data_IF_739699808933
#
_entry.id   IF_739699808933
#
_cell.length_a   1.000
_cell.length_b   1.000
_cell.length_c   1.000
_cell.angle_alpha   90.00
_cell.angle_beta   90.00
_cell.angle_gamma   90.00
#
_symmetry.space_group_name_H-M   'P 1'
#
loop_
_entity.id
_entity.type
_entity.pdbx_description
1 polymer ?
#
# COMPACT_ATOMS: atom_id res chain seq x y z
N UNK A 1 -34.66 11.01 7.74
CA UNK A 1 -33.58 10.56 7.13
C UNK A 1 -32.61 9.67 6.86
N UNK A 2 -32.42 8.52 8.02
CA UNK A 2 -32.06 7.13 7.63
C UNK A 2 -32.22 6.73 6.42
N UNK A 3 -32.91 6.62 5.53
CA UNK A 3 -33.33 6.36 4.41
C UNK A 3 -32.71 7.06 3.15
N UNK A 4 -32.48 8.29 3.36
CA UNK A 4 -31.46 9.18 2.52
C UNK A 4 -29.87 9.03 2.59
N UNK A 5 -29.76 8.80 3.61
CA UNK A 5 -27.75 8.21 4.17
C UNK A 5 -27.81 7.25 3.42
N UNK A 6 -28.41 6.08 3.84
CA UNK A 6 -28.50 4.56 3.25
C UNK A 6 -28.31 4.46 1.76
N UNK A 7 -29.04 5.31 1.13
CA UNK A 7 -29.33 5.49 -0.33
C UNK A 7 -27.89 6.08 -1.05
N UNK A 8 -27.19 7.24 -0.38
CA UNK A 8 -26.19 7.67 -0.83
C UNK A 8 -25.28 6.55 -0.21
N UNK A 9 -24.74 5.81 0.50
CA UNK A 9 -24.35 4.84 1.56
C UNK A 9 -23.80 3.81 -0.48
N UNK A 10 -25.03 3.46 -0.37
CA UNK A 10 -25.27 2.33 -1.42
C UNK A 10 -25.11 2.60 -2.47
N UNK A 11 -24.72 3.92 -2.99
CA UNK A 11 -24.62 4.35 -4.64
C UNK A 11 -23.29 4.38 -4.35
N UNK A 12 -22.53 4.93 -3.57
CA UNK A 12 -20.96 4.73 -3.13
C UNK A 12 -20.57 3.39 -3.28
N UNK A 13 -20.98 2.36 -2.52
CA UNK A 13 -20.75 1.56 -2.51
C UNK A 13 -20.48 0.57 -3.87
N UNK A 14 -21.97 0.67 -4.59
CA UNK A 14 -21.93 0.35 -6.12
C UNK A 14 -20.68 0.35 -6.88
N UNK A 15 -20.41 2.31 -6.79
CA UNK A 15 -19.20 2.69 -7.77
C UNK A 15 -18.02 2.52 -7.40
N UNK A 16 -17.94 2.22 -5.69
CA UNK A 16 -16.72 1.30 -5.77
C UNK A 16 -16.28 0.04 -5.80
N UNK A 17 -17.61 -0.88 -6.05
CA UNK A 17 -17.47 -2.07 -6.49
C UNK A 17 -16.98 -1.96 -8.14
N UNK A 18 -17.55 -1.12 -8.53
CA UNK A 18 -16.87 -1.01 -9.96
C UNK A 18 -15.52 0.00 -10.32
N UNK A 19 -15.39 0.45 -9.55
CA UNK A 19 -14.24 1.20 -9.66
C UNK A 19 -12.94 0.09 -9.05
N UNK A 20 -13.52 -0.75 -8.15
CA UNK A 20 -12.60 -2.17 -7.78
C UNK A 20 -12.23 -2.77 -8.74
N UNK A 21 -13.40 -3.15 -9.59
CA UNK A 21 -13.58 -4.43 -10.62
C UNK A 21 -12.77 -3.53 -11.67
N UNK A 22 -12.47 -2.56 -12.07
CA UNK A 22 -11.87 -2.03 -13.42
C UNK A 22 -10.67 -1.95 -12.87
N UNK A 23 -9.61 -1.62 -11.63
CA UNK A 23 -8.76 -1.58 -11.00
C UNK A 23 -7.83 -2.72 -11.22
N UNK A 24 -8.68 -3.75 -10.90
CA UNK A 24 -8.35 -5.22 -10.93
C UNK A 24 -8.18 -5.83 -12.51
N UNK A 25 -8.97 -5.50 -13.10
CA UNK A 25 -9.37 -5.81 -14.43
C UNK A 25 -7.62 -5.65 -15.28
N UNK A 26 -7.82 -4.00 -14.87
CA UNK A 26 -6.48 -3.08 -15.77
C UNK A 26 -4.77 -3.82 -15.06
N UNK A 27 -5.20 -3.89 -13.54
CA UNK A 27 -3.84 -4.56 -13.21
C UNK A 27 -3.85 -5.90 -13.67
N UNK A 28 -4.81 -6.87 -14.01
CA UNK A 28 -5.04 -8.12 -14.46
C UNK A 28 -3.71 -7.79 -16.01
N UNK A 29 -4.60 -6.89 -16.73
CA UNK A 29 -3.70 -6.90 -18.06
C UNK A 29 -2.78 -6.62 -17.92
N UNK A 30 -1.87 -5.34 -16.64
CA UNK A 30 -0.62 -5.20 -17.06
C UNK A 30 0.63 -6.50 -16.25
N UNK A 31 -0.17 -6.89 -15.32
CA UNK A 31 0.47 -8.21 -15.12
C UNK A 31 0.46 -9.35 -16.04
N UNK A 32 -0.28 -9.13 -17.06
CA UNK A 32 -0.15 -10.44 -18.13
C UNK A 32 1.00 -9.83 -18.93
N UNK A 33 0.68 -8.49 -19.25
CA UNK A 33 1.97 -7.72 -20.21
C UNK A 33 3.23 -7.91 -19.88
N UNK A 34 3.40 -7.56 -18.60
CA UNK A 34 4.74 -7.66 -17.85
C UNK A 34 4.96 -8.84 -18.06
N UNK A 35 4.23 -10.28 -17.56
CA UNK A 35 5.11 -11.42 -17.35
C UNK A 35 5.69 -11.79 -19.12
N UNK A 36 4.86 -11.29 -20.01
CA UNK A 36 5.18 -11.67 -20.91
C UNK A 36 6.15 -10.92 -21.60
N UNK A 37 6.66 -9.74 -21.25
CA UNK A 37 7.93 -8.88 -21.33
C UNK A 37 9.17 -9.22 -20.43
N UNK A 38 8.71 -9.98 -19.26
CA UNK A 38 9.79 -10.49 -18.60
C UNK A 38 10.19 -11.85 -18.95
N UNK A 39 9.36 -12.79 -19.80
CA UNK A 39 9.71 -13.42 -20.74
C UNK A 39 10.25 -14.21 -21.20
N UNK A 40 10.32 -13.08 -22.36
CA UNK A 40 10.84 -11.94 -23.39
C UNK A 40 12.43 -11.90 -23.37
N UNK A 41 12.48 -10.95 -21.87
CA UNK A 41 13.53 -10.98 -21.54
C UNK A 41 14.67 -11.56 -21.03
N UNK A 42 14.06 -12.58 -19.84
CA UNK A 42 14.58 -13.79 -19.78
C UNK A 42 15.01 -15.19 -20.90
N UNK A 43 14.11 -15.36 -21.76
CA UNK A 43 14.55 -15.96 -23.24
C UNK A 43 15.54 -15.71 -23.65
N UNK A 44 15.60 -14.20 -23.68
CA UNK A 44 17.42 -13.35 -24.55
C UNK A 44 18.06 -13.75 -23.74
N UNK A 45 18.15 -13.78 -22.51
CA UNK A 45 19.73 -13.90 -21.75
C UNK A 45 19.72 -15.30 -21.50
N UNK A 46 18.78 -16.41 -21.64
CA UNK A 46 19.02 -17.82 -22.07
C UNK A 46 19.75 -17.93 -23.18
N UNK A 47 19.19 -17.75 -24.11
CA UNK A 47 19.93 -17.61 -25.57
C UNK A 47 21.12 -17.23 -25.70
N UNK A 48 21.45 -15.89 -25.70
CA UNK A 48 22.87 -15.30 -25.26
C UNK A 48 23.90 -16.29 -24.32
N UNK A 49 23.66 -16.74 -22.83
CA UNK A 49 23.96 -17.84 -22.34
C UNK A 49 24.55 -18.74 -23.47
N UNK A 50 23.89 -19.57 -23.70
CA UNK A 50 23.57 -20.80 -24.73
C UNK A 50 24.64 -20.48 -25.91
N UNK A 51 24.78 -19.57 -26.89
CA UNK A 51 25.18 -18.69 -27.82
C UNK A 51 26.83 -18.32 -27.47
N UNK A 52 26.68 -17.87 -26.14
CA UNK A 52 28.49 -17.77 -25.64
C UNK A 52 28.99 -18.91 -25.25
N UNK A 53 28.53 -20.35 -24.70
CA UNK A 53 28.99 -21.84 -24.35
C UNK A 53 29.30 -22.09 -25.74
N UNK A 54 28.62 -22.32 -27.02
CA UNK A 54 28.66 -22.46 -28.26
C UNK A 54 29.91 -22.20 -28.66
N UNK A 55 29.95 -20.25 -28.49
CA UNK A 55 31.36 -19.72 -29.12
C UNK A 55 32.69 -19.91 -28.58
N UNK A 56 32.51 -20.18 -27.23
CA UNK A 56 33.64 -20.18 -26.69
C UNK A 56 34.21 -22.18 -26.83
N UNK A 57 33.08 -22.57 -27.68
CA UNK A 57 33.95 -23.87 -27.92
C UNK A 57 34.14 -24.03 -29.75
N UNK A 58 33.87 -23.05 -30.03
CA UNK A 58 34.23 -22.68 -31.52
C UNK A 58 35.17 -22.14 -31.75
N UNK A 59 35.64 -21.38 -30.99
CA UNK A 59 36.98 -20.27 -30.45
C UNK A 59 37.89 -21.52 -30.24
N UNK A 60 37.57 -22.30 -29.43
CA UNK A 60 38.78 -22.96 -29.23
C UNK A 60 39.08 -23.90 -30.01
N UNK A 61 37.71 -24.55 -31.23
CA UNK A 61 38.57 -25.39 -31.67
C UNK A 61 39.12 -25.06 -33.00
N UNK A 62 38.81 -23.97 -33.16
CA UNK A 62 38.84 -23.07 -34.68
C UNK A 62 40.43 -22.60 -34.21
N UNK A 63 41.04 -21.95 -33.42
CA UNK A 63 41.83 -21.13 -32.85
C UNK A 63 42.00 -19.98 -33.48
N UNK A 64 43.02 -19.77 -34.62
CA UNK A 64 43.19 -18.73 -35.66
C UNK A 64 42.55 -18.47 -36.58
N UNK A 65 41.38 -19.65 -36.60
CA UNK A 65 39.97 -19.44 -38.13
C UNK A 65 38.98 -19.30 -37.07
N UNK A 66 39.27 -18.49 -36.10
CA UNK A 66 37.40 -18.19 -35.26
C UNK A 66 36.85 -17.26 -35.95
N UNK A 67 35.64 -17.77 -36.27
CA UNK A 67 34.55 -16.18 -36.87
C UNK A 67 34.73 -15.10 -36.22
N UNK A 68 34.93 -14.01 -36.69
CA UNK A 68 34.70 -12.67 -36.34
C UNK A 68 33.42 -12.35 -36.20
N UNK A 69 32.35 -12.16 -35.25
CA UNK A 69 31.43 -11.79 -35.01
C UNK A 69 30.61 -10.48 -34.53
N UNK A 70 32.01 -9.89 -34.12
CA UNK A 70 32.05 -8.25 -34.13
C UNK A 70 31.86 -7.44 -34.61
N UNK A 71 31.31 -7.97 -36.35
CA UNK A 71 31.42 -6.97 -37.60
C UNK A 71 29.90 -6.14 -37.47
N UNK A 72 29.03 -5.56 -36.55
CA UNK A 72 28.24 -4.72 -36.57
C UNK A 72 27.47 -4.55 -37.20
N UNK A 73 27.31 -6.06 -38.05
CA UNK A 73 25.80 -6.12 -38.99
C UNK A 73 25.10 -7.11 -38.31
N UNK A 74 25.16 -7.75 -37.46
CA UNK A 74 24.79 -8.81 -36.41
C UNK A 74 23.97 -8.77 -34.97
N UNK A 75 24.31 -7.55 -34.67
CA UNK A 75 24.33 -6.80 -33.15
C UNK A 75 24.12 -7.88 -32.26
N UNK A 76 25.48 -8.50 -32.34
CA UNK A 76 26.38 -9.43 -31.47
C UNK A 76 26.79 -8.87 -30.10
N UNK A 77 26.00 -9.45 -29.27
CA UNK A 77 26.44 -9.02 -27.46
C UNK A 77 25.40 -7.60 -27.25
N UNK A 78 24.64 -7.56 -28.13
CA UNK A 78 23.50 -6.44 -27.93
C UNK A 78 22.43 -6.93 -27.41
N UNK A 79 22.16 -6.07 -26.25
CA UNK A 79 20.20 -6.20 -25.70
C UNK A 79 19.59 -6.09 -26.77
N UNK A 80 18.25 -6.42 -26.78
CA UNK A 80 16.98 -5.91 -27.41
C UNK A 80 16.36 -5.98 -26.74
N UNK A 81 15.61 -6.45 -25.84
CA UNK A 81 14.14 -6.03 -25.01
C UNK A 81 14.55 -4.85 -23.68
N UNK A 82 13.66 -4.23 -24.15
CA UNK A 82 13.65 -2.88 -23.11
C UNK A 82 13.43 -3.10 -21.57
N UNK A 83 13.37 -4.23 -21.10
CA UNK A 83 12.98 -4.69 -19.81
C UNK A 83 14.30 -4.76 -19.28
N UNK A 84 15.34 -5.07 -20.31
CA UNK A 84 16.84 -5.48 -19.81
C UNK A 84 17.54 -3.70 -19.51
N UNK A 85 16.91 -3.04 -19.77
CA UNK A 85 17.41 -1.64 -19.62
C UNK A 85 16.53 -0.77 -18.58
N UNK A 86 15.50 -1.05 -18.22
CA UNK A 86 14.74 -0.56 -17.57
C UNK A 86 13.24 -1.82 -17.14
N UNK A 87 13.76 -2.48 -15.69
CA UNK A 87 12.93 -3.27 -15.02
C UNK A 87 11.98 -2.55 -14.88
N UNK A 88 11.78 -1.41 -14.21
CA UNK A 88 10.15 -0.79 -14.39
C UNK A 88 9.62 -0.87 -15.57
N UNK A 89 9.79 -1.13 -16.72
CA UNK A 89 9.07 -1.25 -18.05
C UNK A 89 7.94 0.10 -18.27
N UNK A 90 8.19 1.00 -18.06
CA UNK A 90 8.06 2.33 -18.20
C UNK A 90 7.08 2.91 -17.07
N UNK A 91 7.58 2.13 -15.82
CA UNK A 91 6.50 2.54 -14.72
C UNK A 91 5.15 1.48 -14.67
N UNK A 92 5.19 0.38 -15.77
CA UNK A 92 4.53 -0.38 -15.72
C UNK A 92 4.51 -1.82 -14.77
N UNK A 93 5.48 -2.00 -14.48
CA UNK A 93 5.94 -3.47 -13.51
C UNK A 93 6.57 -2.52 -12.31
N UNK A 94 5.99 -3.63 -11.27
CA UNK A 94 6.09 -3.29 -9.90
C UNK A 94 6.66 -4.31 -9.52
N UNK A 95 7.59 -4.58 -8.97
CA UNK A 95 8.29 -5.79 -8.23
C UNK A 95 7.74 -6.39 -6.94
N UNK A 96 7.44 -7.67 -6.83
CA UNK A 96 6.56 -7.68 -5.40
C UNK A 96 7.40 -7.05 -4.43
N UNK A 97 6.62 -6.92 -3.34
CA UNK A 97 7.25 -6.16 -2.55
C UNK A 97 8.39 -7.08 -1.08
N UNK A 98 8.37 -7.74 -1.22
CA UNK A 98 9.26 -8.57 -0.85
C UNK A 98 10.98 -8.98 -1.30
N UNK A 99 10.53 -8.41 -3.03
CA UNK A 99 11.72 -8.54 -3.53
C UNK A 99 12.23 -7.18 -3.54
N UNK A 100 11.83 -6.32 -3.52
CA UNK A 100 11.95 -4.43 -3.21
C UNK A 100 12.45 -4.65 -1.61
N UNK A 101 11.81 -5.07 -0.59
CA UNK A 101 12.52 -4.96 0.96
C UNK A 101 13.51 -6.07 1.12
N UNK A 102 13.84 -7.00 -0.02
CA UNK A 102 15.42 -7.52 0.31
C UNK A 102 16.73 -6.85 -0.80
N UNK A 103 16.05 -6.22 -1.81
CA UNK A 103 17.18 -5.04 -2.34
C UNK A 103 17.62 -4.13 -1.59
N UNK A 104 16.39 -3.59 -0.82
CA UNK A 104 16.61 -1.96 -0.62
C UNK A 104 17.18 -2.71 1.02
N UNK A 105 16.68 -3.69 1.84
CA UNK A 105 17.37 -4.13 2.97
C UNK A 105 18.65 -3.29 4.49
N UNK A 106 19.62 -3.41 3.00
CA UNK A 106 20.71 -2.87 3.90
C UNK A 106 21.04 -0.90 4.01
N UNK A 107 19.91 -0.88 3.29
CA UNK A 107 19.82 0.79 2.96
C UNK A 107 18.78 1.26 3.63
N UNK A 108 18.40 0.98 4.67
CA UNK A 108 17.19 1.11 5.82
C UNK A 108 15.68 0.81 5.16
N UNK A 109 15.59 0.44 3.72
CA UNK A 109 14.26 -0.27 3.55
C UNK A 109 13.50 0.85 2.49
N UNK A 110 12.16 0.46 1.70
CA UNK A 110 11.75 1.05 0.88
C UNK A 110 11.33 2.32 1.12
N UNK A 111 11.07 2.90 1.84
CA UNK A 111 10.09 3.79 2.95
C UNK A 111 11.28 5.10 3.58
N UNK A 112 11.97 4.67 3.83
CA UNK A 112 13.24 5.40 4.04
C UNK A 112 15.11 5.03 3.70
N UNK A 113 14.85 5.01 2.28
CA UNK A 113 16.24 4.36 1.41
C UNK A 113 17.21 5.73 1.66
N UNK A 114 18.34 4.98 2.37
CA UNK A 114 19.79 5.64 2.90
C UNK A 114 20.82 5.97 1.64
N UNK A 115 20.15 6.35 0.56
CA UNK A 115 21.37 6.75 -0.76
C UNK A 115 20.24 7.49 -1.63
N UNK A 116 21.13 8.41 -1.82
CA UNK A 116 21.49 9.39 -2.51
C UNK A 116 21.90 9.33 -4.57
N UNK A 117 21.64 10.71 -5.06
CA UNK A 117 22.14 10.72 -6.57
C UNK A 117 23.67 11.35 -5.68
N UNK A 118 24.62 10.72 -6.72
CA UNK A 118 26.00 11.41 -6.47
C UNK A 118 26.95 10.90 -5.25
N UNK A 119 26.35 9.71 -4.42
CA UNK A 119 26.68 8.78 -3.69
C UNK A 119 27.93 8.08 -4.50
N UNK A 120 29.16 7.74 -3.76
CA UNK A 120 29.93 6.52 -4.04
C UNK A 120 29.71 5.72 -3.88
N UNK A 121 29.38 4.75 -4.81
CA UNK A 121 29.14 3.43 -4.35
C UNK A 121 30.08 2.23 -5.17
N UNK A 122 30.49 1.27 -4.59
CA UNK A 122 30.95 -0.49 -5.10
C UNK A 122 30.10 -0.97 -5.41
N UNK A 123 30.67 -2.11 -6.53
CA UNK A 123 29.74 -2.85 -7.28
C UNK A 123 30.18 -4.41 -6.34
N UNK A 124 29.69 -5.27 -5.95
CA UNK A 124 29.69 -6.08 -5.37
C UNK A 124 28.96 -7.44 -6.03
N UNK A 125 28.51 -7.44 -7.32
CA UNK A 125 28.03 -8.50 -7.95
C UNK A 125 28.11 -8.01 -9.67
N UNK A 126 28.49 -9.22 -10.20
CA UNK A 126 28.30 -9.14 -12.25
C UNK A 126 30.26 -8.81 -12.84
N UNK A 127 30.26 -8.68 -13.56
CA UNK A 127 31.13 -7.98 -14.47
C UNK A 127 32.18 -6.88 -13.83
N UNK A 128 31.52 -5.89 -13.29
CA UNK A 128 31.75 -4.97 -12.96
C UNK A 128 32.58 -4.87 -11.53
N UNK A 129 32.31 -6.05 -11.11
CA UNK A 129 32.74 -6.28 -9.41
C UNK A 129 33.86 -5.23 -8.74
N UNK A 130 33.57 -4.95 -7.67
CA UNK A 130 34.92 -4.05 -7.09
C UNK A 130 35.25 -3.05 -7.70
N UNK A 131 34.61 -2.29 -8.81
CA UNK A 131 34.86 -0.80 -9.13
C UNK A 131 33.81 -0.23 -8.58
N UNK A 132 34.47 1.23 -8.38
CA UNK A 132 33.62 1.99 -7.55
C UNK A 132 32.86 3.21 -8.26
N UNK A 133 32.18 3.50 -8.42
CA UNK A 133 31.08 4.73 -9.10
C UNK A 133 30.42 5.62 -8.35
N UNK A 134 29.94 6.74 -9.28
CA UNK A 134 29.08 7.45 -8.53
C UNK A 134 27.45 7.05 -9.18
N UNK A 135 26.47 7.48 -7.99
CA UNK A 135 24.86 6.96 -8.61
C UNK A 135 24.69 8.10 -9.47
N UNK A 136 23.89 7.65 -10.75
CA UNK A 136 23.69 8.80 -11.53
C UNK A 136 21.95 9.26 -11.32
N UNK A 137 20.98 7.70 -11.07
CA UNK A 137 19.78 7.92 -10.64
C UNK A 137 19.17 6.61 -9.90
N UNK A 138 18.11 7.11 -9.12
CA UNK A 138 17.57 5.74 -7.91
C UNK A 138 16.33 5.68 -8.15
N UNK A 139 16.19 4.86 -9.05
CA UNK A 139 14.03 4.36 -8.61
C UNK A 139 13.89 3.43 -7.41
N UNK A 140 13.42 3.90 -6.48
CA UNK A 140 13.12 3.59 -5.29
C UNK A 140 11.95 2.17 -5.25
N UNK A 141 11.12 2.41 -6.34
CA UNK A 141 9.82 2.22 -6.71
C UNK A 141 10.17 0.58 -7.34
N UNK A 142 11.34 0.44 -8.54
CA UNK A 142 11.90 -0.51 -8.72
C UNK A 142 13.12 -0.98 -8.31
N UNK A 143 13.63 -0.52 -6.97
CA UNK A 143 14.69 -0.75 -6.05
C UNK A 143 15.97 -1.41 -7.09
N UNK A 144 15.89 -0.37 -8.02
CA UNK A 144 18.05 -0.34 -8.36
C UNK A 144 17.99 1.32 -8.72
N UNK A 145 19.10 1.45 -9.33
CA UNK A 145 20.00 2.46 -9.26
C UNK A 145 20.59 2.21 -11.13
N UNK A 146 20.82 3.38 -11.27
CA UNK A 146 21.97 3.22 -12.90
C UNK A 146 23.11 4.11 -12.30
N UNK A 147 24.23 3.84 -12.53
CA UNK A 147 26.08 4.33 -12.71
C UNK A 147 25.92 5.36 -13.72
N UNK A 148 26.88 6.20 -13.28
CA UNK A 148 27.24 7.30 -14.62
C UNK A 148 29.04 6.58 -15.58
N UNK A 149 29.55 5.67 -14.69
CA UNK A 149 30.60 5.01 -15.63
C UNK A 149 30.16 3.68 -16.25
N UNK A 150 30.16 2.91 -14.66
CA UNK A 150 30.33 1.61 -14.86
C UNK A 150 28.81 0.95 -15.77
N UNK A 151 28.83 -0.32 -15.90
CA UNK A 151 27.47 -1.18 -16.12
C UNK A 151 27.10 -0.85 -16.66
N UNK A 152 27.90 -0.49 -17.90
CA UNK A 152 27.36 0.60 -19.42
C UNK A 152 26.90 -1.00 -20.18
N UNK A 153 25.86 -1.06 -21.50
CA UNK A 153 25.71 -2.37 -22.29
C UNK A 153 25.55 -1.28 -23.53
N UNK A 154 25.14 -2.44 -24.45
CA UNK A 154 24.86 -1.58 -25.60
C UNK A 154 23.52 -2.27 -25.98
N UNK A 155 22.78 -1.07 -26.39
CA UNK A 155 21.27 -1.69 -27.02
C UNK A 155 21.19 -1.49 -28.26
N UNK A 156 20.25 -2.04 -28.86
CA UNK A 156 20.00 -2.04 -30.34
C UNK A 156 18.89 -1.29 -30.24
N UNK A 157 18.78 -0.55 -31.04
CA UNK A 157 17.98 1.01 -31.28
C UNK A 157 16.65 0.17 -31.70
N UNK A 158 15.33 0.84 -31.20
CA UNK A 158 14.60 0.53 -31.74
C UNK A 158 14.08 1.36 -32.87
N UNK A 159 13.16 0.97 -33.88
CA UNK A 159 12.50 1.19 -35.46
C UNK A 159 13.95 1.55 -35.78
N UNK A 160 15.17 0.71 -36.17
CA UNK A 160 16.10 0.96 -37.10
C UNK A 160 17.09 2.71 -37.09
N UNK A 161 16.84 3.16 -35.33
CA UNK A 161 18.00 4.01 -34.34
C UNK A 161 19.41 2.81 -34.22
N UNK A 162 20.29 4.15 -34.62
CA UNK A 162 21.90 3.24 -34.09
C UNK A 162 21.73 2.63 -32.96
N UNK A 163 22.91 2.06 -32.73
CA UNK A 163 22.96 1.31 -31.28
C UNK A 163 23.65 2.01 -30.77
N UNK A 164 23.51 1.94 -29.24
CA UNK A 164 23.55 3.25 -28.40
C UNK A 164 24.09 2.43 -26.85
N UNK A 165 25.34 2.86 -26.45
CA UNK A 165 25.44 2.51 -25.00
C UNK A 165 24.51 3.60 -24.07
N UNK A 166 24.03 2.44 -23.36
CA UNK A 166 23.14 2.94 -21.86
C UNK A 166 24.00 2.28 -21.04
N UNK A 167 23.33 3.01 -19.36
CA UNK A 167 23.82 2.41 -18.51
C UNK A 167 22.71 1.62 -17.88
N UNK A 168 23.13 0.32 -17.57
CA UNK A 168 21.89 -0.65 -17.37
C UNK A 168 21.51 -0.74 -15.54
N UNK A 169 20.19 -1.34 -15.32
CA UNK A 169 19.91 -0.62 -14.11
C UNK A 169 20.80 -1.62 -13.30
N UNK A 170 20.90 -1.50 -11.92
CA UNK A 170 21.74 -2.50 -11.02
C UNK A 170 21.10 -2.39 -9.86
N UNK A 171 20.68 -3.82 -9.36
CA UNK A 171 20.00 -3.83 -8.07
C UNK A 171 20.62 -2.89 -6.52
N UNK A 172 19.65 -2.52 -5.95
CA UNK A 172 20.51 -1.63 -4.97
C UNK A 172 21.52 -2.84 -3.86
N UNK A 173 20.32 -4.11 -3.89
CA UNK A 173 21.12 -5.00 -3.18
C UNK A 173 23.07 -5.26 -3.27
N UNK A 174 23.29 -5.15 -4.65
CA UNK A 174 24.21 -5.43 -5.24
C UNK A 174 25.10 -4.57 -5.59
N UNK A 175 25.05 -3.15 -4.73
CA UNK A 175 26.12 -2.21 -4.63
C UNK A 175 25.79 -1.80 -2.63
N UNK A 176 27.15 -1.34 -2.55
CA UNK A 176 27.57 -0.86 -1.34
C UNK A 176 27.91 0.53 -1.16
N UNK A 177 27.32 1.66 -0.29
CA UNK A 177 28.22 2.60 -0.24
C UNK A 177 29.59 2.82 0.19
N UNK A 178 30.18 3.75 -0.19
CA UNK A 178 32.16 4.10 0.23
C UNK A 178 31.60 5.57 0.83
N UNK A 179 32.43 5.31 1.75
CA UNK A 179 32.53 6.33 2.40
C UNK A 179 34.06 6.56 3.47
N UNK A 180 34.99 7.85 3.44
CA UNK A 180 36.15 8.27 3.82
C UNK A 180 35.05 8.31 5.68
N UNK A 181 36.10 7.32 6.28
CA UNK A 181 35.67 7.33 7.89
C UNK A 181 37.26 7.65 8.59
N UNK A 182 37.35 8.23 9.26
CA UNK A 182 38.73 8.32 9.87
C UNK A 182 38.66 7.28 11.12
N UNK A 183 39.49 6.50 11.64
CA UNK A 183 39.63 5.52 12.38
C UNK A 183 39.99 6.40 13.46
N UNK A 184 38.97 6.19 14.99
CA UNK A 184 39.00 6.81 16.17
C UNK A 184 40.77 6.50 16.83
N UNK A 185 41.32 5.42 16.98
CA UNK A 185 42.44 5.35 17.24
C UNK A 185 43.79 5.69 16.57
N UNK A 186 43.27 5.89 15.40
CA UNK A 186 44.80 6.22 14.25
C UNK A 186 44.86 7.75 13.69
N UNK A 187 43.73 7.85 13.83
CA UNK A 187 43.01 9.28 13.33
C UNK A 187 43.36 9.60 11.66
N UNK A 188 43.51 8.62 10.96
CA UNK A 188 44.11 8.00 9.32
C UNK A 188 42.57 7.91 8.62
N UNK A 189 42.00 8.99 7.87
CA UNK A 189 41.09 8.45 6.90
C UNK A 189 41.02 7.63 6.06
N UNK A 190 40.61 6.54 5.71
CA UNK A 190 40.59 5.83 4.68
C UNK A 190 39.00 5.36 4.44
N UNK A 191 38.48 5.29 2.97
CA UNK A 191 37.73 4.73 2.19
C UNK A 191 37.23 3.55 2.66
N UNK A 192 35.97 3.09 3.49
CA UNK A 192 35.42 2.44 3.73
C UNK A 192 34.38 1.61 3.22
N UNK A 193 33.64 0.38 2.99
CA UNK A 193 32.72 0.39 2.27
C UNK A 193 31.88 -0.04 3.43
N UNK A 194 30.39 0.20 3.46
CA UNK A 194 29.29 0.65 4.33
C UNK A 194 28.54 -0.86 3.64
N UNK A 195 28.52 -1.87 4.70
CA UNK A 195 27.58 -2.55 4.65
C UNK A 195 26.04 -2.50 5.31
N UNK A 196 25.77 -2.11 6.21
CA UNK A 196 24.40 -1.73 6.08
C UNK A 196 24.55 0.03 6.91
N UNK A 197 23.25 0.46 6.19
CA UNK A 197 22.72 1.69 7.03
C UNK A 197 21.04 1.37 7.47
N UNK A 198 21.14 2.58 8.38
CA UNK A 198 19.70 2.89 8.79
C UNK A 198 19.57 4.15 9.27
N UNK A 199 18.09 4.68 9.14
CA UNK A 199 17.71 5.77 9.64
C UNK A 199 17.36 5.88 10.84
N UNK A 200 18.32 7.52 11.30
CA UNK A 200 17.37 8.04 12.44
C UNK A 200 16.75 9.10 12.51
N UNK A 201 15.76 9.59 13.35
CA UNK A 201 14.71 10.74 12.71
C UNK A 201 16.41 11.83 13.10
N UNK A 202 15.56 13.01 12.33
CA UNK A 202 16.05 14.03 11.80
C UNK A 202 16.49 14.85 13.40
N UNK A 203 18.10 14.97 13.69
CA UNK A 203 18.45 16.30 14.39
C UNK A 203 18.96 17.82 13.65
N UNK A 204 17.83 18.47 13.97
CA UNK A 204 18.08 19.84 13.26
C UNK A 204 19.40 20.81 14.11
N UNK A 205 19.39 20.38 15.22
CA UNK A 205 21.35 20.76 15.92
C UNK A 205 22.39 19.66 15.53
N UNK A 206 22.31 19.00 13.95
CA UNK A 206 23.11 18.49 14.03
C UNK A 206 23.65 19.12 12.76
N UNK A 207 25.10 19.41 12.77
CA UNK A 207 26.16 19.98 11.31
C UNK A 207 25.70 19.60 10.10
N UNK A 208 25.10 18.55 9.92
CA UNK A 208 24.43 17.70 8.47
C UNK A 208 23.26 18.17 8.25
N UNK A 209 22.33 19.02 9.03
CA UNK A 209 20.93 19.63 8.74
C UNK A 209 20.83 21.19 8.12
N UNK A 210 21.03 21.09 7.17
CA UNK A 210 21.23 22.07 6.09
C UNK A 210 19.66 22.44 6.55
N UNK A 211 18.64 23.85 6.57
CA UNK A 211 17.74 24.45 5.44
C UNK A 211 17.15 24.10 4.43
N UNK A 212 17.72 23.98 3.47
CA UNK A 212 17.78 23.30 1.68
C UNK A 212 17.51 22.38 1.77
N UNK A 213 18.09 21.00 2.77
CA UNK A 213 18.01 19.64 2.96
C UNK A 213 16.55 19.55 3.61
N UNK A 214 16.34 20.32 4.22
CA UNK A 214 15.07 19.79 4.95
C UNK A 214 13.69 20.32 4.64
N UNK A 215 13.55 20.98 3.56
CA UNK A 215 12.72 21.51 2.17
C UNK A 215 12.43 20.79 1.11
N UNK A 216 13.64 20.09 0.44
CA UNK A 216 14.03 19.55 -0.88
C UNK A 216 14.70 18.25 -0.58
N UNK A 217 15.34 18.36 0.55
CA UNK A 217 16.24 16.90 0.80
C UNK A 217 15.40 15.74 1.91
N UNK A 218 16.42 14.47 2.34
CA UNK A 218 16.06 13.69 2.97
C UNK A 218 16.23 13.95 4.47
N UNK A 219 15.05 13.74 5.10
CA UNK A 219 14.91 14.85 6.73
C UNK A 219 15.64 13.68 8.04
N UNK A 220 16.10 12.27 7.83
CA UNK A 220 16.24 11.72 8.12
C UNK A 220 18.12 11.55 8.27
N UNK A 221 18.71 11.14 9.19
CA UNK A 221 19.97 10.95 8.94
C UNK A 221 20.52 9.29 8.43
N UNK A 222 21.45 9.43 7.89
CA UNK A 222 21.86 7.87 7.85
C UNK A 222 23.11 7.28 8.50
N UNK A 223 22.40 6.23 9.40
CA UNK A 223 23.60 6.23 10.31
C UNK A 223 24.52 5.02 10.09
N UNK A 224 25.51 4.41 10.35
CA UNK A 224 26.51 3.11 10.43
C UNK A 224 26.06 2.67 11.69
N UNK A 225 24.86 1.77 12.06
CA UNK A 225 24.82 0.49 12.78
C UNK A 225 26.75 -0.03 13.18
N UNK A 226 26.62 0.24 14.69
CA UNK A 226 27.83 -0.43 15.22
C UNK A 226 29.00 0.26 15.42
N UNK A 227 29.16 1.10 14.64
CA UNK A 227 30.54 2.41 14.51
C UNK A 227 29.82 3.69 15.20
N UNK A 228 28.55 3.40 14.82
CA UNK A 228 27.35 4.90 15.51
C UNK A 228 28.16 6.24 14.42
N UNK A 229 28.57 6.09 13.54
CA UNK A 229 28.88 7.44 12.95
C UNK A 229 27.65 7.65 11.86
N UNK A 230 27.43 8.86 11.91
CA UNK A 230 25.96 9.42 11.23
C UNK A 230 27.14 9.62 9.65
N UNK A 231 26.65 9.58 8.54
CA UNK A 231 27.26 9.75 6.95
C UNK A 231 26.21 11.10 6.56
N UNK A 232 26.95 12.11 6.49
CA UNK A 232 26.29 13.51 5.74
C UNK A 232 25.61 13.09 4.10
N UNK A 233 24.21 13.13 4.03
CA UNK A 233 23.89 13.67 2.65
C UNK A 233 24.56 14.42 2.15
N UNK A 234 24.96 14.10 0.40
CA UNK A 234 25.07 15.02 -0.79
C UNK A 234 24.83 16.16 -0.40
N UNK A 235 24.91 17.68 -1.02
CA UNK A 235 24.80 18.67 -0.77
C UNK A 235 23.44 18.42 -1.77
N UNK A 236 22.39 19.20 -1.55
CA UNK A 236 21.18 19.36 -1.98
C UNK A 236 21.30 21.25 -2.78
N UNK A 237 20.99 21.07 -4.03
CA UNK A 237 20.85 22.30 -4.79
C UNK A 237 19.59 22.76 -4.44
N UNK A 238 19.16 23.74 -4.25
CA UNK A 238 17.35 24.20 -3.93
C UNK A 238 17.24 24.40 -5.73
N UNK A 239 16.00 23.80 -6.10
CA UNK A 239 15.85 23.56 -7.58
C UNK A 239 15.61 25.35 -7.77
N UNK A 240 16.12 26.11 -9.04
CA UNK A 240 15.91 27.58 -9.07
C UNK A 240 14.29 27.38 -10.26
N UNK A 241 13.43 28.05 -9.56
CA UNK A 241 11.87 28.25 -10.10
C UNK A 241 11.54 29.57 -10.94
N UNK A 242 11.74 29.05 -12.24
CA UNK A 242 11.88 30.10 -12.71
C UNK A 242 10.69 30.74 -12.92
N UNK A 243 10.10 32.34 -12.59
CA UNK A 243 8.90 32.77 -12.99
C UNK A 243 8.58 32.73 -14.61
N UNK A 244 7.16 32.52 -14.56
CA UNK A 244 7.01 32.64 -16.10
C UNK A 244 5.76 33.93 -16.03
N UNK A 245 6.08 34.30 -17.35
CA UNK A 245 4.80 35.85 -17.58
C UNK A 245 3.23 35.46 -17.22
N UNK A 246 3.42 34.00 -17.05
CA UNK A 246 1.62 32.98 -16.78
C UNK A 246 1.66 33.21 -15.38
N UNK A 247 2.63 33.17 -14.44
CA UNK A 247 2.53 33.23 -13.37
C UNK A 247 2.02 34.31 -12.43
N UNK A 248 1.07 34.14 -11.64
CA UNK A 248 0.62 35.68 -10.50
C UNK A 248 2.02 36.08 -9.92
N UNK A 249 1.82 37.27 -10.00
CA UNK A 249 2.87 37.72 -8.94
C UNK A 249 2.45 37.64 -7.88
N UNK A 250 3.60 37.75 -7.18
CA UNK A 250 3.32 37.34 -5.48
C UNK A 250 2.28 38.52 -4.66
N UNK A 251 2.35 39.48 -5.10
CA UNK A 251 1.38 40.57 -4.53
C UNK A 251 -0.04 39.79 -4.61
N UNK A 252 -0.66 39.80 -5.82
CA UNK A 252 -1.89 39.26 -6.00
C UNK A 252 -2.33 37.69 -5.37
N UNK A 253 -1.38 36.75 -4.95
CA UNK A 253 -1.50 35.72 -4.61
C UNK A 253 -1.96 36.27 -2.95
N UNK A 254 -0.74 37.14 -2.22
CA UNK A 254 -0.83 36.98 -0.98
C UNK A 254 -2.24 38.26 -0.37
N UNK A 255 -2.77 38.64 -1.56
CA UNK A 255 -3.83 39.89 -1.57
C UNK A 255 -4.75 39.03 -0.82
N UNK A 256 -5.65 38.94 0.51
CA UNK A 256 -6.70 38.55 1.30
C UNK A 256 -8.07 38.95 0.54
N UNK A 257 -8.41 38.64 -0.07
CA UNK A 257 -10.03 39.58 -0.87
C UNK A 257 -11.37 38.62 -0.38
N UNK A 258 -10.66 37.61 -0.03
CA UNK A 258 -12.32 36.65 1.17
C UNK A 258 -12.88 37.33 2.11
N UNK A 259 -13.61 37.85 2.47
CA UNK A 259 -14.34 38.50 3.81
C UNK A 259 -15.58 37.06 3.92
N UNK A 260 -15.23 36.90 5.21
CA UNK A 260 -16.54 35.97 5.79
C UNK A 260 -17.80 36.53 6.17
N UNK A 261 -19.13 36.88 4.78
CA UNK A 261 -19.98 37.57 5.41
C UNK A 261 -21.30 36.01 5.54
N UNK A 262 -22.00 36.85 6.67
CA UNK A 262 -23.10 35.78 7.31
C UNK A 262 -24.75 35.65 6.51
N UNK A 263 -25.13 36.73 6.04
CA UNK A 263 -26.18 37.73 5.78
C UNK A 263 -26.21 37.20 4.08
N UNK A 264 -24.93 37.01 3.48
CA UNK A 264 -25.10 37.04 2.17
C UNK A 264 -24.15 35.39 1.45
N UNK A 265 -24.64 34.94 0.76
CA UNK A 265 -23.43 34.01 0.31
C UNK A 265 -22.25 34.05 0.10
N UNK A 266 -21.24 33.79 -0.31
CA UNK A 266 -20.06 34.04 -0.61
C UNK A 266 -19.96 34.21 -1.94
N UNK A 267 -20.73 33.63 -3.04
CA UNK A 267 -21.10 33.56 -4.39
C UNK A 267 -22.61 33.24 -4.70
N UNK A 268 -23.12 33.76 -6.40
CA UNK A 268 -24.41 33.51 -6.48
C UNK A 268 -25.01 31.97 -6.20
N UNK A 269 -26.19 32.30 -5.89
CA UNK A 269 -27.14 30.86 -5.57
C UNK A 269 -27.22 29.87 -6.80
N UNK A 270 -26.76 30.21 -8.21
CA UNK A 270 -26.97 29.81 -9.32
C UNK A 270 -25.76 28.69 -9.65
N UNK A 271 -24.82 29.26 -9.08
CA UNK A 271 -23.47 28.95 -9.24
C UNK A 271 -23.44 27.52 -8.37
N UNK A 272 -24.17 27.75 -7.33
CA UNK A 272 -24.07 26.07 -6.65
C UNK A 272 -24.95 24.87 -7.03
N UNK A 273 -25.65 24.79 -8.16
CA UNK A 273 -25.77 24.24 -9.37
C UNK A 273 -24.75 23.92 -10.31
N UNK A 274 -23.99 24.46 -10.46
CA UNK A 274 -23.03 24.21 -11.18
C UNK A 274 -21.62 23.65 -10.41
N UNK A 275 -21.24 23.90 -9.08
CA UNK A 275 -20.39 23.47 -8.24
C UNK A 275 -21.09 21.76 -8.22
N UNK A 276 -22.06 21.39 -7.92
CA UNK A 276 -22.56 19.98 -7.71
C UNK A 276 -24.05 20.34 -8.61
N UNK A 277 -24.24 18.80 -9.17
CA UNK A 277 -25.59 18.53 -9.42
C UNK A 277 -26.46 18.32 -8.33
N UNK A 278 -27.40 19.23 -8.83
CA UNK A 278 -28.90 19.36 -7.66
C UNK A 278 -29.09 17.84 -7.28
N UNK A 279 -29.46 17.26 -8.26
CA UNK A 279 -30.27 15.80 -8.63
C UNK A 279 -29.19 14.51 -8.26
N UNK A 280 -27.81 14.96 -7.98
CA UNK A 280 -26.99 13.70 -7.77
C UNK A 280 -27.92 12.91 -6.84
N UNK A 281 -27.33 11.64 -6.94
CA UNK A 281 -27.75 10.28 -6.16
C UNK A 281 -27.17 10.26 -5.10
N UNK A 282 -25.78 10.73 -4.50
CA UNK A 282 -24.58 10.98 -3.83
C UNK A 282 -24.96 12.58 -2.62
N UNK A 283 -26.16 13.35 -3.41
CA UNK A 283 -26.19 14.54 -2.33
C UNK A 283 -26.81 13.86 -1.15
N UNK A 284 -26.13 14.36 0.13
CA UNK A 284 -26.31 14.76 1.55
C UNK A 284 -26.59 15.30 2.36
N UNK A 285 -26.53 17.21 1.71
CA UNK A 285 -27.01 18.03 2.37
C UNK A 285 -28.64 18.59 1.29
N UNK A 286 -29.76 18.22 2.27
CA UNK A 286 -31.28 18.23 1.45
C UNK A 286 -31.49 19.69 2.24
N UNK A 287 -32.60 20.58 1.50
CA UNK A 287 -33.50 21.61 1.95
C UNK A 287 -34.32 20.41 3.65
N UNK A 288 -34.51 21.72 4.19
CA UNK A 288 -35.81 21.33 5.04
C UNK A 288 -37.08 20.82 4.47
N UNK A 289 -37.48 21.51 3.46
CA UNK A 289 -38.88 21.25 2.81
C UNK A 289 -38.76 19.64 2.00
N UNK A 290 -37.56 19.32 1.44
CA UNK A 290 -37.96 18.09 0.95
C UNK A 290 -37.21 17.11 1.72
N UNK A 291 -36.60 17.16 3.31
CA UNK A 291 -36.85 16.34 4.40
C UNK A 291 -37.95 16.29 4.67
N UNK A 292 -38.92 17.01 4.84
CA UNK A 292 -39.99 17.08 5.74
C UNK A 292 -41.36 16.51 4.85
N UNK A 293 -41.30 16.21 3.71
CA UNK A 293 -41.61 15.67 2.04
C UNK A 293 -41.46 14.31 2.64
N UNK A 294 -40.21 13.80 2.34
CA UNK A 294 -39.67 12.35 3.10
C UNK A 294 -40.38 11.56 3.85
N UNK A 295 -40.33 12.24 4.88
CA UNK A 295 -41.12 12.13 6.19
C UNK A 295 -42.22 11.81 6.10
N UNK A 296 -42.76 12.72 5.88
CA UNK A 296 -44.52 12.63 5.69
C UNK A 296 -44.77 11.62 4.15
N UNK A 297 -44.16 11.34 3.31
CA UNK A 297 -44.09 10.25 2.48
C UNK A 297 -43.99 8.75 3.45
N UNK A 298 -42.91 8.90 3.72
CA UNK A 298 -42.62 7.57 5.15
C UNK A 298 -43.60 7.30 6.00
N UNK A 299 -44.28 8.65 6.73
CA UNK A 299 -45.53 8.35 7.81
C UNK A 299 -46.84 8.35 7.16
N UNK A 300 -47.56 8.27 5.91
CA UNK A 300 -48.27 8.14 4.90
C UNK A 300 -48.38 6.84 4.87
N UNK A 301 -47.08 5.84 4.71
CA UNK A 301 -46.82 4.41 4.44
C UNK A 301 -46.93 3.88 5.06
N UNK A 302 -46.66 4.28 6.63
CA UNK A 302 -47.29 3.49 8.16
C UNK A 302 -48.72 3.71 8.46
N UNK A 303 -49.06 4.90 7.90
CA UNK A 303 -50.68 5.06 8.21
C UNK A 303 -51.38 4.22 7.13
N UNK A 304 -50.81 4.10 6.39
CA UNK A 304 -51.59 2.99 4.99
C UNK A 304 -51.39 1.74 5.82
N UNK A 305 -50.62 1.20 6.16
CA UNK A 305 -50.04 -0.31 7.00
C UNK A 305 -51.34 0.02 7.71
N UNK A 306 -50.88 0.99 8.60
CA UNK A 306 -52.58 0.79 9.47
C UNK A 306 -53.53 0.98 9.30
N UNK A 307 -54.01 1.64 8.79
CA UNK A 307 -55.57 1.77 8.01
C UNK A 307 -56.43 0.01 7.45
N UNK A 308 -54.68 -0.58 6.85
CA UNK A 308 -55.02 -2.20 6.60
C UNK A 308 -55.41 -2.90 8.42
N UNK A 309 -54.74 -2.22 9.14
CA UNK A 309 -55.40 -2.83 10.30
C UNK A 309 -56.70 -3.15 10.82
N UNK A 310 -57.37 -1.49 10.37
CA UNK A 310 -58.75 -1.96 10.84
C UNK A 310 -59.63 -2.17 10.06
N UNK A 311 -59.01 -3.13 8.72
CA UNK A 311 -59.49 -4.26 8.17
C UNK A 311 -59.47 -5.45 8.27
N UNK A 312 -59.46 -6.00 10.02
CA UNK A 312 -58.95 -6.79 10.94
C UNK A 312 -60.14 -7.77 10.79
N UNK A 313 -60.24 -9.16 10.91
CA UNK A 313 -61.16 -9.64 11.43
C UNK A 313 -61.72 -9.98 12.98
N UNK A 314 -62.68 -9.99 13.53
CA UNK A 314 -63.06 -10.04 14.96
C UNK A 314 -62.14 -11.37 15.61
N UNK A 315 -61.45 -12.14 15.31
CA UNK A 315 -61.08 -13.46 15.34
C UNK A 315 -59.48 -13.22 15.25
N UNK A 316 -58.83 -12.17 14.34
CA UNK A 316 -57.61 -12.03 13.89
C UNK A 316 -57.13 -10.87 15.57
N UNK A 317 -58.16 -9.47 15.83
CA UNK A 317 -57.92 -8.67 17.15
C UNK A 317 -57.90 -9.46 17.94
N UNK A 318 -58.45 -10.50 18.16
CA UNK A 318 -58.78 -11.06 19.50
C UNK A 318 -57.43 -12.14 19.56
N UNK A 319 -56.73 -12.32 18.59
CA UNK A 319 -55.26 -13.18 18.36
C UNK A 319 -54.02 -12.44 18.65
N UNK A 320 -54.31 -10.90 18.29
CA UNK A 320 -53.54 -9.80 18.47
C UNK A 320 -53.66 -9.34 20.00
N UNK A 321 -54.97 -9.35 20.92
CA UNK A 321 -54.87 -9.24 22.32
C UNK A 321 -54.16 -10.19 23.11
N UNK A 322 -54.80 -11.56 22.82
CA UNK A 322 -54.13 -12.78 23.38
C UNK A 322 -52.52 -12.49 23.23
N UNK A 323 -52.01 -12.42 21.95
CA UNK A 323 -50.27 -12.14 22.11
C UNK A 323 -49.74 -10.94 22.77
N UNK A 324 -50.76 -9.65 23.09
CA UNK A 324 -50.33 -8.61 23.82
C UNK A 324 -50.20 -9.51 25.38
N UNK A 325 -51.26 -10.32 25.75
CA UNK A 325 -51.66 -10.42 27.13
C UNK A 325 -50.27 -11.37 27.28
N UNK A 326 -49.80 -12.29 26.32
CA UNK A 326 -48.61 -13.16 26.99
C UNK A 326 -47.63 -12.69 27.31
N UNK A 327 -47.56 -11.23 25.63
CA UNK A 327 -46.04 -10.52 25.77
C UNK A 327 -46.07 -10.13 27.06
N UNK A 328 -46.94 -9.50 27.94
CA UNK A 328 -46.67 -8.99 29.08
C UNK A 328 -46.95 -9.41 30.29
N UNK A 329 -47.39 -10.99 30.20
CA UNK A 329 -47.33 -11.50 31.38
C UNK A 329 -45.87 -12.14 31.50
N UNK A 330 -44.66 -12.11 30.40
CA UNK A 330 -43.53 -12.59 30.12
C UNK A 330 -43.47 -13.95 30.05
N UNK A 331 -41.83 -14.57 30.18
CA UNK A 331 -41.84 -15.66 30.49
C UNK A 331 -41.97 -16.31 31.79
N UNK A 332 -42.64 -17.62 32.24
CA UNK A 332 -42.94 -17.67 33.09
C UNK A 332 -41.49 -18.17 33.93
N UNK A 333 -40.69 -17.67 34.99
CA UNK A 333 -39.79 -17.92 35.79
C UNK A 333 -39.68 -19.49 36.15
N UNK A 334 -38.97 -20.17 36.59
CA UNK A 334 -38.68 -21.67 37.15
C UNK A 334 -38.36 -21.09 38.64
N UNK A 335 -39.62 -21.47 39.62
CA UNK A 335 -39.40 -21.83 40.94
C UNK A 335 -37.83 -22.03 40.91
N UNK A 336 -37.61 -22.34 42.36
CA UNK A 336 -36.18 -22.89 42.35
C UNK A 336 -36.51 -24.38 43.10
N UNK A 337 -37.79 -24.79 43.71
CA UNK A 337 -38.12 -25.40 43.89
C UNK A 337 -38.46 -26.88 42.74
N UNK A 338 -39.03 -25.97 41.63
CA UNK A 338 -38.92 -26.70 40.30
C UNK A 338 -37.78 -27.10 39.82
N UNK A 339 -37.01 -26.35 39.98
CA UNK A 339 -34.96 -26.61 39.48
C UNK A 339 -34.87 -27.82 40.43
N UNK A 340 -35.33 -28.16 41.54
CA UNK A 340 -34.38 -29.23 42.43
C UNK A 340 -35.38 -30.26 42.30
N UNK A 341 -36.74 -30.37 41.80
CA UNK A 341 -37.00 -31.21 41.42
C UNK A 341 -36.71 -32.11 40.09
N UNK A 342 -36.50 -30.93 39.26
CA UNK A 342 -35.76 -31.01 38.04
C UNK A 342 -34.54 -32.07 37.72
N UNK A 343 -33.65 -31.13 38.85
CA UNK A 343 -32.34 -31.80 39.38
C UNK A 343 -32.43 -33.48 40.01
N UNK A 344 -33.13 -33.32 40.50
CA UNK A 344 -33.96 -34.91 41.30
C UNK A 344 -33.90 -35.94 40.42
N UNK A 345 -35.07 -35.43 39.10
CA UNK A 345 -34.94 -36.34 38.12
C UNK A 345 -34.17 -36.56 37.04
N UNK A 346 -33.04 -35.62 36.97
CA UNK A 346 -31.67 -35.82 35.90
C UNK A 346 -30.92 -36.63 36.88
N UNK A 347 -30.86 -36.31 38.48
CA UNK A 347 -29.90 -37.52 39.19
C UNK A 347 -30.34 -39.00 39.11
N UNK A 348 -31.77 -39.17 39.29
CA UNK A 348 -32.31 -40.62 38.51
C UNK A 348 -32.48 -40.76 37.56
N UNK A 349 -32.65 -40.02 36.30
CA UNK A 349 -32.27 -40.70 35.10
C UNK A 349 -30.85 -41.28 35.19
N UNK A 350 -29.59 -40.19 35.39
CA UNK A 350 -28.09 -39.96 35.19
C UNK A 350 -28.14 -41.28 35.72
N UNK A 351 -28.10 -42.04 37.12
CA UNK A 351 -27.85 -43.13 38.16
C UNK A 351 -28.50 -44.31 37.39
N UNK A 352 -29.59 -44.27 36.39
CA UNK A 352 -30.55 -45.19 36.18
C UNK A 352 -29.48 -45.62 34.34
N UNK A 353 -29.49 -44.45 34.07
CA UNK A 353 -28.43 -44.67 32.83
C UNK A 353 -26.84 -45.22 32.88
N UNK A 354 -26.41 -44.57 34.31
CA UNK A 354 -24.91 -45.50 34.84
C UNK A 354 -25.22 -46.83 35.21
N UNK A 355 -26.06 -47.24 35.93
CA UNK A 355 -26.64 -48.40 36.28
C UNK A 355 -26.96 -49.55 35.15
N UNK A 356 -27.52 -49.06 34.10
CA UNK A 356 -27.27 -49.50 32.72
C UNK A 356 -25.96 -49.71 31.74
N UNK A 357 -25.52 -48.64 32.10
CA UNK A 357 -23.83 -48.38 31.83
C UNK A 357 -22.99 -49.56 32.22
N UNK A 358 -23.24 -50.21 33.21
CA UNK A 358 -22.20 -50.97 34.48
C UNK A 358 -21.31 -49.99 35.14
N UNK A 359 -21.54 -48.63 35.32
CA UNK A 359 -20.10 -47.83 35.66
C UNK A 359 -20.87 -47.01 37.19
N UNK A 360 -20.11 -46.47 38.41
CA UNK A 360 -20.69 -46.17 39.26
C UNK A 360 -19.61 -45.16 39.17
N UNK A 361 -20.29 -43.89 39.74
CA UNK A 361 -19.99 -42.41 39.77
C UNK A 361 -18.77 -42.25 40.42
N UNK A 362 -17.37 -41.33 40.01
CA UNK A 362 -16.90 -41.25 40.95
C UNK A 362 -16.69 -39.61 41.57
N UNK A 363 -16.57 -39.29 42.36
CA UNK A 363 -16.73 -37.85 43.44
C UNK A 363 -15.87 -37.00 43.41
N UNK A 364 -16.47 -36.07 42.03
CA UNK A 364 -15.43 -34.49 42.06
C UNK A 364 -15.77 -33.61 43.15
N UNK A 365 -14.56 -33.39 43.65
CA UNK A 365 -14.56 -32.44 44.93
C UNK A 365 -14.91 -31.41 44.35
N UNK A 366 -15.36 -30.06 45.03
CA UNK A 366 -16.00 -28.98 45.14
C UNK A 366 -15.26 -27.74 43.97
N UNK A 367 -16.23 -27.22 43.45
CA UNK A 367 -15.56 -26.20 43.00
C UNK A 367 -16.94 -25.24 43.49
N UNK A 368 -16.49 -24.41 44.16
CA UNK A 368 -17.00 -23.09 44.32
C UNK A 368 -16.56 -22.08 43.18
N UNK A 369 -17.31 -21.71 42.66
CA UNK A 369 -17.38 -20.89 41.31
C UNK A 369 -17.85 -19.28 41.85
N UNK A 370 -17.17 -18.51 42.05
CA UNK A 370 -17.40 -17.06 43.12
C UNK A 370 -19.09 -15.71 41.72
N UNK A 371 -19.47 -15.71 42.54
CA UNK A 371 -20.64 -15.24 42.08
C UNK A 371 -20.45 -13.56 40.84
N UNK A 372 -20.28 -13.58 40.01
CA UNK A 372 -20.58 -12.43 39.11
C UNK A 372 -21.79 -11.22 38.93
N UNK A 373 -20.96 -10.51 39.97
CA UNK A 373 -21.39 -8.69 40.01
C UNK A 373 -21.87 -8.41 38.54
N UNK A 374 -23.34 -8.46 38.38
CA UNK A 374 -23.64 -7.45 37.01
C UNK A 374 -24.13 -6.51 37.92
N UNK A 375 -23.34 -5.45 37.40
CA UNK A 375 -23.83 -3.86 37.97
C UNK A 375 -24.68 -3.67 36.90
N UNK A 376 -25.92 -2.95 36.63
CA UNK A 376 -26.47 -2.19 35.68
C UNK A 376 -26.48 -0.98 35.21
N UNK A 377 -26.36 -0.66 33.87
CA UNK A 377 -25.29 0.58 33.16
C UNK A 377 -26.53 1.82 33.63
N UNK A 378 -25.31 2.87 34.80
CA UNK A 378 -25.94 4.25 34.56
C UNK A 378 -26.80 4.82 33.96
N UNK A 379 -28.16 5.29 34.20
CA UNK A 379 -28.42 6.40 32.68
C UNK A 379 -27.92 7.95 33.13
#
# INVERSE_FOLDING_TARGET
MQKLAKRVAQAQRQAGRRAQKAAKSEESNYKLRNRQAMRAAVSEVRQNLQDARRVRQEDWELGPIAPKRDLGFNGYGMFTEGVRTDWSNYGLYRPRPEVLAKRCAWAGGLKQLNLAVSDRVVIMDGPDKGKIDRIKTINPQGGYVTLENYHRAISAGMFGNDSRSQPMPLSIGSIRLVYPIANPETGVTRDVIINELKAIPPNMSSPNMSFDRWEYGNKWDRIVPGINVVIPWPEVEAPEFETFDGDTVRETVDNRTFYYNLLSPPMPETVIDELRNKFSKFRTRHEEWYVQQKEAEAAAKEAHKESIKSMQTPLQEFHEMQRAKRAAEGEPELSTEMLEKLGAIIAQRKEAALKKAGVSEVAAADASIPPSTTTPPAQ
#
